data_IF_995071609970
#
_entry.id   IF_995071609970
#
_cell.length_a   1.000
_cell.length_b   1.000
_cell.length_c   1.000
_cell.angle_alpha   90.00
_cell.angle_beta   90.00
_cell.angle_gamma   90.00
#
_symmetry.space_group_name_H-M   'P 1'
#
loop_
_entity.id
_entity.type
_entity.pdbx_description
1 polymer ?
#
# COMPACT_ATOMS: atom_id res chain seq x y z
N UNK A 1 8.67 1.95 31.98
CA UNK A 1 7.76 1.55 31.41
C UNK A 1 6.36 2.33 31.80
N UNK A 2 6.25 2.39 33.81
CA UNK A 2 4.98 3.04 33.54
C UNK A 2 4.45 3.84 33.77
N UNK A 3 4.83 4.66 33.25
CA UNK A 3 4.22 6.84 33.28
C UNK A 3 3.72 7.04 31.83
N UNK A 4 3.83 5.95 30.65
CA UNK A 4 2.98 6.24 29.26
C UNK A 4 2.29 5.53 29.12
N UNK A 5 1.07 4.54 30.10
CA UNK A 5 0.31 4.30 30.41
C UNK A 5 -1.13 5.11 30.40
N UNK A 6 -1.97 5.69 29.42
CA UNK A 6 -2.21 7.19 30.11
C UNK A 6 -3.67 6.56 30.71
N UNK A 7 -4.52 5.73 30.62
CA UNK A 7 -5.35 5.06 31.58
C UNK A 7 -5.34 4.78 32.59
N UNK A 8 -3.76 5.02 32.98
CA UNK A 8 -3.45 4.80 34.85
C UNK A 8 -2.92 6.40 34.85
N UNK A 9 -3.26 7.18 34.24
CA UNK A 9 -2.90 8.34 34.78
C UNK A 9 -3.58 8.50 35.64
N UNK A 10 -2.81 9.53 36.83
CA UNK A 10 -3.28 10.16 38.20
C UNK A 10 -4.18 11.69 37.74
N UNK A 11 -4.60 11.91 36.65
CA UNK A 11 -4.70 13.25 35.76
C UNK A 11 -6.21 12.16 35.38
N UNK A 12 -7.89 13.05 35.81
CA UNK A 12 -9.05 12.20 36.11
C UNK A 12 -9.23 12.66 34.48
N UNK A 13 -9.10 13.52 33.73
CA UNK A 13 -9.27 14.00 32.36
C UNK A 13 -8.80 13.39 31.49
N UNK A 14 -7.46 13.42 31.49
CA UNK A 14 -7.05 12.10 30.71
C UNK A 14 -6.81 10.75 30.80
N UNK A 15 -6.87 10.26 31.85
CA UNK A 15 -7.74 9.28 32.12
C UNK A 15 -8.43 8.38 31.87
N UNK A 16 -10.00 9.40 32.13
CA UNK A 16 -10.94 8.90 31.45
C UNK A 16 -10.83 9.41 29.25
N UNK A 17 -10.69 10.04 29.03
CA UNK A 17 -9.88 10.44 27.63
C UNK A 17 -9.66 9.42 27.07
N UNK A 18 -8.24 8.89 27.95
CA UNK A 18 -7.81 7.73 27.36
C UNK A 18 -8.88 6.35 26.99
N UNK A 19 -9.00 5.91 28.32
CA UNK A 19 -10.47 5.02 28.61
C UNK A 19 -11.81 4.80 27.29
N UNK A 20 -12.17 6.18 27.21
CA UNK A 20 -12.76 6.14 26.12
C UNK A 20 -11.92 5.91 24.69
N UNK A 21 -10.69 6.61 24.05
CA UNK A 21 -10.33 6.10 23.27
C UNK A 21 -10.19 4.65 23.01
N UNK A 22 -9.75 3.75 24.27
CA UNK A 22 -9.41 2.45 24.06
C UNK A 22 -10.66 1.68 23.82
N UNK A 23 -11.63 2.04 24.09
CA UNK A 23 -12.78 1.19 24.07
C UNK A 23 -13.52 1.60 22.56
N UNK A 24 -13.80 2.87 21.42
CA UNK A 24 -13.78 3.41 20.17
C UNK A 24 -13.08 2.14 19.76
N UNK A 25 -11.47 1.89 20.38
CA UNK A 25 -10.50 1.42 19.11
C UNK A 25 -10.80 -0.16 19.24
N UNK A 26 -10.87 -0.92 20.94
CA UNK A 26 -10.93 -1.90 20.46
C UNK A 26 -12.74 -2.44 19.94
N UNK A 27 -13.55 -1.94 19.76
CA UNK A 27 -15.27 -1.99 19.34
C UNK A 27 -14.58 -1.96 17.75
N UNK A 28 -13.80 -0.81 17.19
CA UNK A 28 -13.55 -1.27 15.49
C UNK A 28 -12.26 -2.67 15.65
N UNK A 29 -11.37 -2.61 16.42
CA UNK A 29 -10.26 -3.90 16.35
C UNK A 29 -11.36 -5.06 16.46
N UNK A 30 -12.31 -5.54 17.48
CA UNK A 30 -13.13 -6.58 17.42
C UNK A 30 -13.84 -6.25 16.21
N UNK A 31 -14.74 -5.61 15.50
CA UNK A 31 -15.62 -5.83 14.39
C UNK A 31 -15.39 -7.08 13.57
N UNK A 32 -13.73 -7.00 12.88
CA UNK A 32 -13.40 -8.09 11.95
C UNK A 32 -12.53 -9.46 13.11
N UNK A 33 -12.22 -8.79 14.11
CA UNK A 33 -11.93 -9.70 14.98
C UNK A 33 -11.63 -11.50 14.83
N UNK A 34 -11.04 -12.41 13.86
CA UNK A 34 -11.51 -13.98 14.73
C UNK A 34 -10.31 -14.53 15.49
N UNK A 35 -11.38 -14.89 17.11
CA UNK A 35 -10.37 -15.26 17.58
C UNK A 35 -9.72 -16.96 17.33
N UNK A 36 -10.33 -17.52 16.65
CA UNK A 36 -10.44 -19.13 16.22
C UNK A 36 -8.86 -18.76 15.65
N UNK A 37 -9.32 -17.72 14.82
CA UNK A 37 -7.91 -18.02 13.55
C UNK A 37 -6.90 -17.37 14.07
N UNK A 38 -6.46 -16.29 15.21
CA UNK A 38 -5.68 -15.99 16.08
C UNK A 38 -5.01 -16.67 16.64
N UNK A 39 -6.25 -17.64 17.58
CA UNK A 39 -5.61 -18.47 18.29
C UNK A 39 -4.44 -20.18 17.60
N UNK A 40 -5.44 -20.64 16.61
CA UNK A 40 -4.26 -21.48 15.52
C UNK A 40 -3.60 -20.49 14.73
N UNK A 41 -3.17 -19.53 14.63
CA UNK A 41 -1.64 -18.90 14.25
C UNK A 41 -1.13 -19.16 15.32
N UNK A 42 -1.11 -18.43 16.66
CA UNK A 42 -0.32 -18.45 17.75
C UNK A 42 0.38 -19.91 18.20
N UNK A 43 -0.41 -20.81 17.70
CA UNK A 43 -0.34 -22.29 17.89
C UNK A 43 1.14 -22.34 16.95
N UNK A 44 0.81 -22.34 15.85
CA UNK A 44 1.24 -22.86 14.39
C UNK A 44 2.49 -21.54 14.53
N UNK A 45 2.92 -20.30 15.07
CA UNK A 45 3.67 -19.64 15.01
C UNK A 45 4.87 -20.24 16.16
N UNK A 46 4.40 -20.46 17.16
CA UNK A 46 5.13 -20.91 18.25
C UNK A 46 5.88 -22.52 18.39
N UNK A 47 5.18 -23.19 17.85
CA UNK A 47 6.22 -24.30 16.88
C UNK A 47 6.90 -24.13 15.99
N UNK A 48 6.64 -23.29 15.30
CA UNK A 48 7.80 -22.70 14.18
C UNK A 48 8.99 -22.00 14.83
N UNK A 49 8.61 -21.17 15.58
CA UNK A 49 9.69 -20.60 16.72
C UNK A 49 10.34 -21.99 17.40
N UNK A 50 10.02 -22.65 18.08
CA UNK A 50 10.28 -23.68 18.66
C UNK A 50 11.73 -24.72 17.94
N UNK A 51 11.03 -24.95 16.65
CA UNK A 51 11.62 -25.71 16.06
C UNK A 51 12.51 -25.44 15.14
N UNK A 52 12.68 -24.49 14.50
CA UNK A 52 13.47 -23.68 13.25
C UNK A 52 14.84 -22.55 14.31
N UNK A 53 14.03 -22.09 15.73
CA UNK A 53 15.07 -21.16 16.32
C UNK A 53 16.02 -21.85 16.95
N UNK A 54 17.42 -21.77 17.01
CA UNK A 54 18.23 -22.49 18.11
C UNK A 54 18.01 -22.05 19.49
N UNK A 55 17.98 -23.26 19.97
CA UNK A 55 17.49 -23.13 21.63
C UNK A 55 18.18 -22.04 22.94
N UNK A 56 19.35 -21.36 22.26
CA UNK A 56 19.87 -20.29 22.69
C UNK A 56 18.97 -19.00 22.73
N UNK A 57 18.41 -19.26 21.75
CA UNK A 57 17.37 -18.10 21.60
C UNK A 57 16.26 -17.89 21.76
N UNK A 58 15.81 -19.68 22.34
CA UNK A 58 14.57 -19.39 22.67
C UNK A 58 13.78 -18.65 23.45
N UNK A 59 12.32 -18.33 23.59
CA UNK A 59 11.91 -17.36 24.77
C UNK A 59 11.80 -18.46 25.53
N UNK A 60 12.25 -17.58 27.47
CA UNK A 60 11.44 -18.51 28.31
C UNK A 60 10.02 -18.91 28.48
N UNK A 61 9.23 -18.40 27.70
CA UNK A 61 7.55 -18.67 27.26
C UNK A 61 8.03 -20.29 27.08
N UNK A 62 8.69 -21.06 26.81
CA UNK A 62 8.97 -22.39 26.42
C UNK A 62 9.04 -23.08 27.40
N UNK A 63 9.91 -22.52 28.59
CA UNK A 63 9.82 -23.15 29.48
C UNK A 63 7.97 -23.32 30.42
N UNK A 64 7.59 -22.60 30.40
CA UNK A 64 6.29 -22.43 30.63
C UNK A 64 5.34 -23.23 30.34
N UNK A 65 5.56 -23.67 28.76
CA UNK A 65 4.54 -24.13 28.20
C UNK A 65 5.23 -25.91 28.90
N UNK A 66 5.98 -25.95 28.37
CA UNK A 66 7.01 -27.37 29.11
C UNK A 66 6.36 -27.84 30.67
N UNK A 67 6.40 -26.81 31.35
CA UNK A 67 5.93 -27.08 32.65
C UNK A 67 4.32 -27.35 33.08
N UNK A 68 3.92 -26.59 32.26
CA UNK A 68 2.03 -26.82 31.76
C UNK A 68 1.84 -27.79 31.64
N UNK A 69 2.04 -28.91 31.28
CA UNK A 69 2.26 -30.25 30.47
C UNK A 69 2.36 -31.13 31.00
N UNK A 70 1.74 -31.89 31.61
CA UNK A 70 2.20 -33.32 32.29
C UNK A 70 2.34 -34.14 31.01
N UNK A 71 1.81 -33.70 29.73
CA UNK A 71 2.62 -35.08 28.97
C UNK A 71 4.27 -34.72 28.66
N UNK A 72 4.66 -35.25 28.20
CA UNK A 72 6.49 -35.57 27.14
C UNK A 72 6.01 -34.99 26.01
N UNK A 73 5.30 -34.48 25.32
CA UNK A 73 5.53 -33.92 24.17
C UNK A 73 4.86 -32.22 24.53
N UNK A 74 5.21 -31.25 23.48
CA UNK A 74 4.75 -30.01 23.51
C UNK A 74 3.47 -30.32 22.78
N UNK A 75 2.18 -29.79 23.64
CA UNK A 75 1.01 -29.44 23.09
C UNK A 75 0.58 -27.98 22.81
N UNK A 76 1.07 -27.23 21.81
CA UNK A 76 0.82 -26.03 21.66
C UNK A 76 -0.45 -25.39 21.13
N UNK A 77 -1.38 -26.30 20.74
CA UNK A 77 -2.47 -26.34 20.44
C UNK A 77 -3.40 -25.87 21.91
N UNK A 78 -3.32 -26.86 22.61
CA UNK A 78 -3.90 -26.53 23.87
C UNK A 78 -3.03 -25.50 24.56
N UNK A 79 -1.90 -25.21 24.25
CA UNK A 79 -1.40 -24.28 25.01
C UNK A 79 -2.10 -22.41 25.47
N UNK A 80 -2.13 -22.35 23.61
CA UNK A 80 -2.88 -21.99 22.61
C UNK A 80 -4.16 -21.34 22.93
N UNK A 81 -4.82 -22.55 23.09
CA UNK A 81 -6.56 -22.51 23.65
C UNK A 81 -6.43 -22.14 25.27
N UNK A 82 -5.78 -22.84 25.94
CA UNK A 82 -5.55 -21.57 27.57
C UNK A 82 -5.17 -20.27 26.88
N UNK A 83 -4.24 -19.74 26.63
CA UNK A 83 -4.10 -18.38 26.39
C UNK A 83 -5.31 -17.65 25.92
N UNK A 84 -5.75 -17.78 24.89
CA UNK A 84 -6.93 -17.36 24.60
C UNK A 84 -8.57 -17.22 25.39
N UNK A 85 -8.56 -18.82 25.93
CA UNK A 85 -9.77 -18.22 27.32
C UNK A 85 -9.36 -17.39 28.55
N UNK A 86 -8.04 -17.37 28.86
CA UNK A 86 -7.61 -16.67 29.97
C UNK A 86 -7.47 -15.35 30.04
N UNK A 87 -6.95 -15.07 28.63
CA UNK A 87 -6.51 -13.58 28.08
C UNK A 87 -7.46 -12.26 28.12
N UNK A 88 -7.34 -11.69 29.02
CA UNK A 88 -8.51 -10.39 28.29
C UNK A 88 -8.42 -10.16 26.67
N UNK A 89 -7.31 -9.63 26.32
CA UNK A 89 -7.14 -9.79 24.77
C UNK A 89 -7.84 -10.47 23.72
N UNK A 90 -8.07 -11.17 24.12
CA UNK A 90 -9.00 -12.68 23.03
C UNK A 90 -10.51 -12.33 22.93
N UNK A 91 -10.95 -11.18 23.45
CA UNK A 91 -12.91 -10.98 23.23
C UNK A 91 -12.91 -9.70 24.04
N UNK A 92 -14.37 -9.33 23.22
CA UNK A 92 -14.31 -7.36 23.68
C UNK A 92 -14.69 -7.46 25.07
N UNK A 93 -15.86 -8.35 25.35
CA UNK A 93 -16.35 -8.34 26.39
C UNK A 93 -15.53 -8.38 27.74
N UNK A 94 -14.26 -9.15 27.34
CA UNK A 94 -13.43 -9.11 28.57
C UNK A 94 -12.48 -8.27 28.84
N UNK A 95 -12.06 -7.63 27.45
CA UNK A 95 -11.57 -6.15 27.65
C UNK A 95 -12.42 -5.29 28.43
N UNK A 96 -13.66 -4.85 27.24
CA UNK A 96 -14.86 -3.92 28.06
C UNK A 96 -14.71 -4.05 29.43
N UNK A 97 -14.23 -4.89 30.07
CA UNK A 97 -14.53 -5.44 31.83
C UNK A 97 -13.62 -5.11 32.05
N UNK A 98 -12.06 -5.11 31.97
CA UNK A 98 -10.79 -4.76 32.32
C UNK A 98 -10.94 -3.49 32.25
N UNK A 99 -11.68 -2.91 30.98
CA UNK A 99 -11.56 -1.45 30.59
C UNK A 99 -12.66 -0.29 32.42
N UNK A 100 -12.98 -1.26 32.65
CA UNK A 100 -13.79 -0.50 33.66
C UNK A 100 -13.23 -0.37 35.27
N UNK A 101 -12.24 -1.39 34.94
CA UNK A 101 -11.04 -1.03 36.30
C UNK A 101 -9.88 -1.43 35.97
N UNK A 102 -9.18 -0.78 34.64
CA UNK A 102 -7.58 -1.30 34.56
C UNK A 102 -6.58 -0.95 35.79
N UNK A 103 -5.90 -1.97 35.36
CA UNK A 103 -4.57 -2.51 36.15
C UNK A 103 -3.25 -3.25 35.44
N UNK A 104 -2.29 -2.12 35.92
CA UNK A 104 -1.12 -2.91 35.45
C UNK A 104 -0.58 -4.10 36.10
N UNK A 105 -0.79 -4.27 37.25
CA UNK A 105 -0.61 -5.38 37.23
C UNK A 105 -1.58 -6.82 37.16
N UNK A 106 -2.97 -6.27 36.40
CA UNK A 106 -3.40 -7.00 35.51
C UNK A 106 -2.91 -7.75 34.25
N UNK A 107 -2.91 -6.60 33.50
CA UNK A 107 -1.52 -6.73 32.45
C UNK A 107 -0.81 -7.61 32.44
N UNK A 108 0.00 -7.09 32.86
CA UNK A 108 1.43 -7.90 33.63
C UNK A 108 1.10 -9.66 33.77
N UNK A 109 0.02 -9.75 34.46
CA UNK A 109 -0.62 -11.24 34.46
C UNK A 109 -1.20 -11.97 33.02
N UNK A 110 -1.92 -11.39 32.40
CA UNK A 110 -2.62 -11.79 31.42
C UNK A 110 -1.38 -12.49 30.33
N UNK A 111 -2.26 -13.68 29.99
CA UNK A 111 -1.53 -14.77 29.51
C UNK A 111 -0.76 -14.33 28.19
N UNK A 112 -2.11 -13.63 27.23
CA UNK A 112 -1.26 -12.96 26.07
C UNK A 112 -0.12 -12.17 26.32
N UNK A 113 0.04 -10.80 27.61
CA UNK A 113 1.20 -9.72 27.59
C UNK A 113 2.33 -10.81 27.91
N UNK A 114 2.24 -11.93 28.80
CA UNK A 114 2.93 -12.70 29.29
C UNK A 114 4.08 -13.50 27.84
N UNK A 115 3.30 -13.44 27.12
CA UNK A 115 4.11 -14.15 25.42
C UNK A 115 4.42 -13.39 24.80
N UNK A 116 4.04 -12.53 24.72
CA UNK A 116 4.33 -11.21 23.90
C UNK A 116 5.73 -10.22 24.23
N UNK A 117 5.91 -10.38 25.86
CA UNK A 117 6.66 -9.42 26.56
C UNK A 117 8.23 -10.57 26.54
N UNK A 118 7.78 -11.92 26.69
CA UNK A 118 8.91 -12.87 26.94
C UNK A 118 9.54 -13.13 25.48
N UNK A 119 9.30 -13.36 24.23
CA UNK A 119 9.60 -13.07 22.90
C UNK A 119 10.06 -11.63 23.09
N UNK A 120 9.71 -10.64 22.66
CA UNK A 120 10.08 -9.41 23.03
C UNK A 120 11.48 -8.95 23.78
N UNK A 121 11.49 -9.65 25.09
CA UNK A 121 12.80 -9.45 26.06
C UNK A 121 14.05 -10.38 25.36
N UNK A 122 13.69 -11.83 24.95
CA UNK A 122 14.60 -12.37 24.13
C UNK A 122 14.95 -11.74 22.70
N UNK A 123 14.08 -11.70 21.74
CA UNK A 123 14.82 -10.27 21.02
C UNK A 123 15.42 -9.37 21.04
N UNK A 124 15.19 -8.29 22.27
CA UNK A 124 16.19 -6.81 22.78
C UNK A 124 17.52 -8.08 23.40
N UNK A 125 17.46 -8.99 23.89
CA UNK A 125 18.46 -9.07 24.37
C UNK A 125 19.72 -9.70 24.10
N UNK A 126 18.83 -10.54 22.70
CA UNK A 126 20.18 -11.63 22.49
C UNK A 126 20.25 -11.68 20.69
N UNK A 127 19.41 -10.83 20.16
CA UNK A 127 18.77 -10.32 18.25
C UNK A 127 19.20 -8.86 18.07
N UNK A 128 18.95 -8.09 18.58
CA UNK A 128 18.73 -6.83 18.39
C UNK A 128 20.63 -6.17 18.53
N UNK A 129 21.31 -6.76 19.07
CA UNK A 129 22.64 -6.39 20.17
C UNK A 129 23.69 -6.84 17.98
N UNK A 130 23.29 -7.82 18.45
CA UNK A 130 23.86 -8.60 17.01
C UNK A 130 23.39 -7.87 15.79
N UNK A 131 22.30 -7.74 15.33
CA UNK A 131 21.82 -6.85 14.47
C UNK A 131 22.50 -5.65 14.17
N UNK A 132 22.04 -4.73 15.42
CA UNK A 132 22.85 -3.10 15.51
C UNK A 132 24.05 -3.80 14.96
N UNK A 133 25.06 -4.37 15.43
CA UNK A 133 26.16 -4.83 15.28
C UNK A 133 26.55 -4.56 13.36
N UNK A 134 25.51 -5.35 13.11
CA UNK A 134 26.12 -5.79 11.65
C UNK A 134 25.47 -5.25 10.50
N UNK A 135 24.86 -4.11 11.16
CA UNK A 135 23.75 -3.24 10.69
C UNK A 135 24.36 -2.91 8.97
N UNK A 136 25.89 -1.83 8.96
CA UNK A 136 26.41 -1.33 8.08
C UNK A 136 27.36 -2.13 7.09
N UNK A 137 27.50 -3.81 7.53
CA UNK A 137 28.11 -4.74 6.91
C UNK A 137 26.65 -5.01 5.73
N UNK A 138 25.80 -5.40 6.48
CA UNK A 138 24.62 -5.98 5.79
C UNK A 138 24.12 -4.47 4.82
N UNK A 139 23.98 -3.51 5.11
CA UNK A 139 24.13 -2.19 3.93
C UNK A 139 24.52 -2.16 2.86
N UNK A 140 26.04 -2.39 2.80
CA UNK A 140 27.02 -2.01 2.51
C UNK A 140 27.10 -3.63 1.49
N UNK A 141 26.34 -5.07 1.76
CA UNK A 141 25.90 -5.71 1.24
C UNK A 141 25.21 -6.07 -0.05
N UNK A 142 24.18 -5.80 0.79
CA UNK A 142 23.21 -5.20 0.34
C UNK A 142 23.28 -4.12 -1.54
N UNK A 143 24.10 -3.11 -1.11
CA UNK A 143 24.38 -2.15 -1.88
C UNK A 143 24.83 -2.64 -3.65
N UNK A 144 25.94 -3.85 -3.08
CA UNK A 144 26.79 -4.50 -3.77
C UNK A 144 25.87 -5.43 -4.18
N UNK A 145 24.65 -6.25 -3.77
CA UNK A 145 24.04 -7.04 -4.18
C UNK A 145 23.56 -6.60 -5.41
N UNK A 146 22.78 -5.43 -5.01
CA UNK A 146 22.21 -4.64 -6.38
C UNK A 146 22.76 -4.19 -7.64
N UNK A 147 23.56 -3.64 -6.93
CA UNK A 147 24.69 -3.66 -8.18
C UNK A 147 25.30 -4.81 -9.17
N UNK A 148 24.94 -5.78 -8.52
CA UNK A 148 25.61 -7.20 -9.50
C UNK A 148 24.43 -7.50 -10.68
N UNK A 149 23.39 -7.63 -9.54
CA UNK A 149 21.98 -7.45 -10.52
C UNK A 149 21.50 -6.70 -11.28
N UNK A 150 22.07 -5.30 -11.22
CA UNK A 150 21.68 -4.19 -12.11
C UNK A 150 23.10 -4.29 -13.51
N UNK A 151 24.12 -5.10 -13.24
CA UNK A 151 25.16 -5.46 -14.05
C UNK A 151 24.75 -6.76 -14.54
N UNK A 152 24.59 -7.73 -14.33
CA UNK A 152 23.92 -9.04 -14.94
C UNK A 152 22.94 -8.87 -16.03
N UNK A 153 21.97 -8.07 -15.61
CA UNK A 153 20.29 -7.92 -16.15
C UNK A 153 20.49 -6.48 -16.79
N UNK A 154 21.44 -5.90 -17.20
CA UNK A 154 21.52 -4.55 -17.98
C UNK A 154 20.06 -3.86 -18.65
N UNK A 155 19.47 -5.14 -19.22
CA UNK A 155 18.14 -5.06 -20.10
C UNK A 155 17.00 -5.23 -19.11
N UNK A 156 16.62 -5.63 -18.42
CA UNK A 156 15.41 -5.52 -16.74
C UNK A 156 15.55 -4.47 -16.43
N UNK A 157 14.24 -4.02 -16.41
CA UNK A 157 13.55 -2.74 -15.48
C UNK A 157 13.61 -2.94 -14.14
N UNK A 158 14.42 -2.03 -13.14
CA UNK A 158 14.43 -2.48 -11.73
C UNK A 158 13.72 -0.78 -10.87
N UNK A 159 12.77 -1.11 -10.43
CA UNK A 159 12.10 0.12 -9.84
C UNK A 159 12.58 -0.26 -8.15
N UNK A 160 12.60 1.12 -7.33
CA UNK A 160 13.22 1.42 -6.13
C UNK A 160 12.03 1.78 -5.32
N UNK A 161 12.01 0.78 -4.02
CA UNK A 161 11.23 0.80 -3.48
C UNK A 161 11.04 2.30 -2.75
N UNK A 162 10.13 2.81 -1.92
CA UNK A 162 9.80 3.93 -1.21
C UNK A 162 10.88 4.08 0.02
N UNK A 163 11.57 5.55 -0.28
CA UNK A 163 12.40 5.71 1.01
C UNK A 163 12.30 6.86 1.30
N UNK A 164 11.36 7.74 1.27
CA UNK A 164 11.37 9.08 1.43
C UNK A 164 12.01 10.36 0.31
N UNK A 165 12.45 9.43 -0.69
CA UNK A 165 13.51 10.23 -2.12
C UNK A 165 12.24 10.36 -2.80
N UNK A 166 12.29 11.08 -3.97
CA UNK A 166 11.48 11.30 -5.17
C UNK A 166 12.38 10.03 -6.06
N UNK A 167 11.20 9.23 -6.70
CA UNK A 167 11.26 8.29 -7.89
C UNK A 167 10.54 8.32 -8.53
N UNK A 168 10.19 7.84 -9.84
CA UNK A 168 9.74 7.40 -11.24
C UNK A 168 9.35 6.12 -11.33
N UNK A 169 8.55 5.91 -11.15
CA UNK A 169 8.01 4.60 -12.24
C UNK A 169 6.70 4.48 -13.02
N UNK A 170 7.11 4.12 -14.45
CA UNK A 170 6.23 4.25 -15.57
C UNK A 170 6.06 3.00 -16.48
N UNK A 171 4.58 3.31 -17.23
CA UNK A 171 3.93 2.67 -17.32
C UNK A 171 2.68 2.83 -18.49
N UNK A 172 2.04 2.36 -18.88
CA UNK A 172 0.60 2.38 -19.41
C UNK A 172 -0.37 2.46 -18.45
N UNK A 173 -1.72 3.17 -19.49
CA UNK A 173 -2.97 2.28 -18.85
C UNK A 173 -3.35 1.27 -20.10
N UNK A 174 -3.54 0.13 -19.17
CA UNK A 174 -3.88 -0.96 -20.05
C UNK A 174 -4.94 -1.77 -19.21
N UNK A 175 -6.25 -2.66 -19.38
CA UNK A 175 -6.53 -3.46 -19.15
C UNK A 175 -5.92 -4.88 -18.74
N UNK A 176 -6.66 -5.89 -18.51
CA UNK A 176 -6.13 -7.08 -18.31
C UNK A 176 -7.11 -8.42 -18.09
N UNK A 177 -6.42 -9.47 -18.77
CA UNK A 177 -7.24 -10.61 -18.36
C UNK A 177 -6.56 -11.30 -17.34
N UNK A 178 -7.68 -11.27 -16.10
CA UNK A 178 -7.13 -12.09 -15.12
C UNK A 178 -7.13 -13.58 -14.74
N UNK A 179 -8.45 -14.02 -15.47
CA UNK A 179 -8.30 -15.52 -15.74
C UNK A 179 -9.22 -15.67 -16.91
N UNK A 180 -9.52 -16.97 -17.37
CA UNK A 180 -10.25 -17.53 -18.18
C UNK A 180 -11.79 -16.89 -18.17
N UNK A 181 -12.11 -16.44 -19.66
CA UNK A 181 -13.43 -15.15 -19.47
C UNK A 181 -13.61 -14.12 -18.42
N UNK A 182 -12.55 -14.15 -17.78
CA UNK A 182 -12.36 -12.72 -17.01
C UNK A 182 -11.50 -11.60 -17.33
N UNK A 183 -12.18 -10.26 -17.66
CA UNK A 183 -11.97 -8.72 -18.29
C UNK A 183 -11.97 -7.56 -17.30
N UNK A 184 -10.94 -7.11 -16.98
CA UNK A 184 -10.88 -5.52 -16.19
C UNK A 184 -10.69 -4.75 -17.33
N UNK A 185 -11.72 -3.89 -17.43
CA UNK A 185 -11.35 -2.94 -18.55
C UNK A 185 -10.41 -1.61 -17.97
N UNK A 186 -9.71 -1.18 -18.52
CA UNK A 186 -8.64 0.44 -17.80
C UNK A 186 -9.34 1.31 -16.80
N UNK A 187 -10.53 1.23 -16.66
CA UNK A 187 -11.23 2.55 -15.63
C UNK A 187 -12.25 1.84 -15.34
N UNK A 188 -13.16 2.41 -14.01
CA UNK A 188 -14.25 2.06 -13.57
C UNK A 188 -14.97 3.94 -13.80
N UNK A 189 -16.08 3.82 -13.53
CA UNK A 189 -17.17 4.87 -13.35
C UNK A 189 -18.05 5.15 -12.46
N UNK A 190 -18.88 6.11 -12.04
CA UNK A 190 -19.28 6.64 -10.95
C UNK A 190 -20.35 5.66 -11.02
N UNK A 191 -20.96 5.15 -11.75
CA UNK A 191 -22.06 3.66 -11.95
C UNK A 191 -21.76 2.76 -10.35
N UNK A 192 -19.93 2.28 -11.28
CA UNK A 192 -19.43 1.33 -9.93
C UNK A 192 -19.92 1.87 -8.54
N UNK A 193 -19.56 3.06 -8.31
CA UNK A 193 -20.01 3.22 -6.54
C UNK A 193 -21.34 3.05 -6.44
N UNK A 194 -22.66 3.73 -6.86
CA UNK A 194 -23.51 3.58 -6.73
C UNK A 194 -24.23 1.98 -6.53
N UNK A 195 -23.32 1.20 -7.74
CA UNK A 195 -23.48 -0.26 -7.44
C UNK A 195 -23.44 -1.32 -6.21
N UNK A 196 -22.13 -0.86 -5.83
CA UNK A 196 -21.90 -0.97 -4.18
C UNK A 196 -22.20 -0.28 -3.38
N UNK A 197 -23.29 0.97 -3.39
CA UNK A 197 -23.73 1.29 -2.03
C UNK A 197 -24.79 0.34 -1.07
N UNK A 198 -24.00 0.40 -0.24
CA UNK A 198 -24.88 -0.47 1.16
C UNK A 198 -25.11 0.26 2.17
N UNK A 199 -26.29 0.57 2.69
CA UNK A 199 -26.65 1.88 3.54
C UNK A 199 -26.47 0.68 4.93
N UNK A 200 -26.22 -0.63 4.92
CA UNK A 200 -26.29 -1.10 6.67
C UNK A 200 -24.49 -1.54 6.44
N UNK A 201 -23.63 -1.64 5.52
CA UNK A 201 -22.06 -1.10 5.53
C UNK A 201 -21.55 -0.08 5.58
N UNK A 202 -20.81 0.29 6.76
CA UNK A 202 -19.99 1.50 6.50
C UNK A 202 -19.47 2.15 5.93
N UNK A 203 -18.56 1.00 5.10
CA UNK A 203 -17.38 0.92 4.04
C UNK A 203 -18.40 1.63 3.10
N UNK A 204 -19.56 0.97 2.54
CA UNK A 204 -20.15 1.04 1.11
C UNK A 204 -21.30 2.30 1.56
N UNK A 205 -21.70 2.82 2.22
CA UNK A 205 -22.36 4.53 2.60
C UNK A 205 -21.92 5.56 1.42
N UNK A 206 -22.56 5.14 0.97
CA UNK A 206 -22.33 6.50 -0.57
C UNK A 206 -23.48 7.60 0.32
N UNK A 207 -22.61 9.19 0.51
CA UNK A 207 -23.23 9.73 0.79
C UNK A 207 -24.35 10.50 -0.27
N UNK A 208 -25.45 10.95 0.39
CA UNK A 208 -26.85 11.30 -0.04
C UNK A 208 -26.59 12.47 -1.16
N UNK A 209 -25.86 13.09 -1.00
CA UNK A 209 -25.22 14.61 -1.87
C UNK A 209 -24.83 14.00 -3.08
N UNK A 210 -23.82 12.72 -3.18
CA UNK A 210 -23.09 12.68 -4.34
C UNK A 210 -24.23 11.69 -4.58
N UNK A 211 -25.23 10.83 -4.23
CA UNK A 211 -26.22 10.11 -4.91
C UNK A 211 -27.28 11.26 -5.87
N UNK A 212 -27.69 12.14 -5.44
CA UNK A 212 -28.61 13.20 -5.66
C UNK A 212 -27.65 13.76 -6.98
N UNK A 213 -26.54 14.10 -7.19
CA UNK A 213 -25.10 14.52 -8.02
C UNK A 213 -25.61 13.91 -9.14
N UNK A 214 -25.51 12.11 -8.53
CA UNK A 214 -25.27 11.32 -9.67
C UNK A 214 -27.09 11.04 -10.48
N UNK A 215 -28.22 10.97 -9.47
CA UNK A 215 -29.35 10.93 -10.15
C UNK A 215 -29.50 12.14 -11.40
N UNK A 216 -28.80 13.44 -11.09
CA UNK A 216 -28.85 14.33 -12.04
C UNK A 216 -28.18 14.00 -13.33
N UNK A 217 -26.84 13.86 -12.97
CA UNK A 217 -26.56 13.31 -14.40
C UNK A 217 -25.10 14.65 -15.10
N UNK A 218 -25.86 15.44 -14.38
CA UNK A 218 -24.76 16.90 -14.81
C UNK A 218 -23.22 16.43 -14.40
N UNK A 219 -22.11 16.16 -14.62
CA UNK A 219 -20.93 16.28 -14.28
C UNK A 219 -19.87 16.87 -15.20
N UNK A 220 -20.46 18.32 -15.92
CA UNK A 220 -20.03 19.42 -16.77
C UNK A 220 -19.13 18.72 -17.30
N UNK A 221 -17.62 20.05 -16.80
CA UNK A 221 -16.72 19.35 -17.71
C UNK A 221 -15.84 18.26 -17.31
N UNK A 222 -16.11 17.45 -16.21
CA UNK A 222 -15.38 16.08 -15.72
C UNK A 222 -16.02 14.70 -16.74
N UNK A 223 -16.81 15.17 -17.44
CA UNK A 223 -17.29 13.69 -17.95
C UNK A 223 -16.51 13.76 -19.26
N UNK A 224 -16.43 12.37 -19.43
CA UNK A 224 -15.73 11.96 -21.09
C UNK A 224 -16.27 11.86 -21.93
N UNK A 225 -16.20 12.03 -22.87
CA UNK A 225 -16.54 12.07 -24.49
C UNK A 225 -17.78 11.41 -24.44
N UNK A 226 -17.84 10.17 -23.68
CA UNK A 226 -19.42 9.81 -24.04
C UNK A 226 -19.94 9.99 -22.33
N UNK A 227 -19.92 11.35 -21.85
CA UNK A 227 -20.91 11.79 -20.52
C UNK A 227 -20.66 10.97 -19.11
N UNK A 228 -19.53 9.84 -19.35
CA UNK A 228 -19.48 9.06 -18.45
C UNK A 228 -18.60 10.18 -17.34
N UNK A 229 -18.86 9.87 -15.93
CA UNK A 229 -18.05 10.52 -15.09
C UNK A 229 -17.00 8.89 -14.97
N UNK A 230 -15.71 9.24 -15.11
CA UNK A 230 -14.55 8.13 -14.65
C UNK A 230 -14.08 8.42 -13.11
N UNK A 231 -13.83 7.39 -12.43
CA UNK A 231 -13.49 7.33 -10.85
C UNK A 231 -12.06 6.53 -11.03
N UNK A 232 -11.81 6.22 -11.66
CA UNK A 232 -10.36 5.11 -11.19
C UNK A 232 -9.70 4.99 -12.75
N UNK A 233 -8.77 4.80 -13.37
CA UNK A 233 -7.95 3.83 -14.00
C UNK A 233 -6.58 3.16 -13.62
N UNK A 234 -6.81 2.23 -14.14
CA UNK A 234 -5.27 0.98 -14.36
C UNK A 234 -4.18 1.44 -14.93
N UNK A 235 -2.87 1.20 -14.56
CA UNK A 235 -1.33 1.03 -15.03
C UNK A 235 -1.29 0.31 -14.74
N UNK A 236 0.06 -0.49 -15.66
CA UNK A 236 1.37 -1.20 -15.43
C UNK A 236 2.20 -0.98 -14.90
N UNK A 237 2.49 0.42 -13.92
CA UNK A 237 3.28 0.54 -13.16
C UNK A 237 3.55 -0.20 -12.54
N UNK A 238 5.07 -0.42 -11.52
CA UNK A 238 5.66 -1.09 -10.74
C UNK A 238 5.16 -0.15 -9.74
N UNK A 239 4.28 -0.66 -8.71
CA UNK A 239 4.47 0.38 -6.98
C UNK A 239 4.59 -0.55 -6.01
N UNK A 240 4.67 0.01 -4.64
CA UNK A 240 4.64 -0.66 -3.48
C UNK A 240 4.62 0.11 -2.24
N UNK A 241 4.04 -0.05 -0.94
CA UNK A 241 4.10 0.40 0.31
C UNK A 241 4.75 1.65 0.24
N UNK A 242 4.05 3.40 0.19
CA UNK A 242 4.96 4.14 0.29
C UNK A 242 4.27 5.39 -0.82
N UNK A 243 3.66 4.88 -2.13
CA UNK A 243 3.87 5.01 -3.15
C UNK A 243 2.14 5.67 -3.23
N UNK A 244 1.30 5.52 -1.86
CA UNK A 244 -0.52 6.09 -1.71
C UNK A 244 -0.44 7.74 -1.95
N UNK A 245 -1.20 8.08 -2.73
CA UNK A 245 -1.06 9.73 -2.56
C UNK A 245 0.01 10.62 -3.90
N UNK A 246 0.96 9.36 -4.23
CA UNK A 246 1.38 10.19 -5.45
C UNK A 246 0.82 10.52 -6.91
N UNK A 247 1.35 11.73 -7.39
CA UNK A 247 1.20 12.21 -8.58
C UNK A 247 1.17 11.34 -9.93
N UNK A 248 -0.13 11.20 -10.51
CA UNK A 248 -0.08 10.34 -11.83
C UNK A 248 0.05 11.91 -12.84
N UNK A 249 1.25 11.46 -13.65
CA UNK A 249 1.38 12.70 -14.87
C UNK A 249 1.70 11.92 -16.03
N UNK A 250 1.50 12.61 -17.46
CA UNK A 250 1.36 12.05 -18.53
C UNK A 250 2.31 12.85 -18.90
N UNK A 251 2.37 12.59 -20.17
CA UNK A 251 3.92 12.79 -21.31
C UNK A 251 4.15 14.83 -21.26
N UNK A 252 2.89 14.81 -21.02
CA UNK A 252 3.49 16.66 -20.53
C UNK A 252 3.24 17.29 -19.43
N UNK A 253 3.47 16.27 -18.77
CA UNK A 253 3.96 16.57 -17.33
C UNK A 253 2.52 17.09 -16.26
N UNK A 254 1.55 16.99 -17.02
CA UNK A 254 0.04 17.05 -16.45
C UNK A 254 -0.88 16.08 -15.57
N UNK A 255 -1.06 16.35 -14.40
CA UNK A 255 -1.53 15.45 -13.60
C UNK A 255 -2.88 14.75 -13.89
N UNK A 256 -2.38 13.20 -13.69
CA UNK A 256 -4.40 12.70 -14.69
C UNK A 256 -4.82 11.71 -13.14
N UNK A 257 -4.45 11.81 -12.46
CA UNK A 257 -4.32 10.86 -10.82
C UNK A 257 -3.49 11.12 -10.12
N UNK A 258 -4.12 10.17 -9.19
CA UNK A 258 -3.68 10.20 -7.92
C UNK A 258 -3.13 8.37 -7.65
N UNK A 259 -1.99 7.58 -7.49
CA UNK A 259 -1.97 6.41 -7.22
C UNK A 259 -2.20 6.46 -5.36
N UNK A 260 -3.06 5.21 -5.58
CA UNK A 260 -3.74 4.98 -4.13
C UNK A 260 -3.47 3.07 -3.96
N UNK A 261 -3.98 2.73 -4.44
CA UNK A 261 -3.42 1.22 -4.64
C UNK A 261 -2.85 0.41 -5.58
N UNK A 262 -3.08 -1.41 -5.19
CA UNK A 262 -2.49 -2.02 -5.96
C UNK A 262 -3.84 -3.07 -6.79
N UNK A 263 -3.31 -3.53 -7.62
CA UNK A 263 -5.02 -4.85 -7.84
C UNK A 263 -4.31 -5.79 -7.55
N UNK A 264 -5.64 -6.99 -7.50
CA UNK A 264 -5.25 -8.14 -6.27
C UNK A 264 -4.32 -9.25 -6.63
N UNK A 265 -3.82 -8.74 -8.06
CA UNK A 265 -3.15 -9.28 -8.75
C UNK A 265 -1.48 -9.20 -7.73
N UNK A 266 -1.27 -7.69 -7.56
CA UNK A 266 -0.46 -6.91 -7.37
C UNK A 266 0.22 -7.67 -6.28
N UNK A 267 -0.61 -8.07 -5.12
CA UNK A 267 -0.25 -8.87 -4.10
C UNK A 267 1.11 -9.55 -3.21
N UNK A 268 1.37 -10.03 -5.13
CA UNK A 268 2.93 -11.03 -5.10
C UNK A 268 3.84 -9.67 -5.54
N UNK A 269 3.42 -8.61 -5.53
CA UNK A 269 4.13 -7.85 -6.70
C UNK A 269 5.62 -7.40 -5.61
N UNK A 270 6.24 -7.31 -4.64
CA UNK A 270 7.15 -7.07 -3.81
C UNK A 270 8.16 -8.64 -4.07
N UNK A 271 7.60 -9.50 -4.43
CA UNK A 271 8.27 -10.52 -5.28
C UNK A 271 9.20 -11.13 -6.21
N UNK A 272 7.74 -10.64 -7.18
CA UNK A 272 7.97 -10.66 -8.55
C UNK A 272 7.14 -10.01 -9.26
N UNK A 273 7.21 -8.97 -10.01
CA UNK A 273 5.97 -8.39 -11.03
C UNK A 273 6.08 -8.76 -11.63
N UNK A 274 4.84 -8.73 -12.03
CA UNK A 274 4.01 -9.56 -13.67
C UNK A 274 3.65 -8.58 -14.39
N UNK A 275 4.21 -7.87 -14.94
CA UNK A 275 3.66 -6.94 -16.03
C UNK A 275 2.35 -7.31 -16.93
N UNK A 276 1.64 -8.56 -16.76
CA UNK A 276 0.88 -8.99 -17.64
C UNK A 276 -0.93 -8.74 -17.21
N UNK A 277 -0.77 -9.19 -15.58
CA UNK A 277 -2.00 -8.53 -14.91
C UNK A 277 -1.44 -7.88 -13.51
N UNK A 278 -0.39 -7.78 -13.31
CA UNK A 278 -0.06 -6.44 -11.64
C UNK A 278 -0.59 -5.09 -12.71
N UNK A 279 -1.35 -4.65 -11.93
CA UNK A 279 -2.05 -2.93 -12.31
C UNK A 279 -1.76 -2.13 -10.47
N UNK A 280 -1.33 -0.90 -11.02
CA UNK A 280 -1.48 0.48 -10.13
C UNK A 280 -2.68 0.56 -10.43
N UNK A 281 -3.49 1.20 -9.19
CA UNK A 281 -4.72 1.63 -9.03
C UNK A 281 -4.59 3.25 -9.35
N UNK A 282 -5.68 4.44 -9.97
CA UNK A 282 -4.93 5.58 -9.63
C UNK A 282 -6.93 6.26 -10.00
N UNK A 283 -6.97 7.01 -9.01
CA UNK A 283 -7.68 7.89 -8.78
C UNK A 283 -7.85 9.02 -10.09
N UNK A 284 -9.15 9.12 -10.58
CA UNK A 284 -8.98 10.09 -12.07
C UNK A 284 -8.72 11.59 -11.21
N UNK A 285 -8.20 12.59 -12.11
CA UNK A 285 -8.13 13.45 -11.64
C UNK A 285 -9.86 14.32 -12.15
N UNK A 286 -10.07 13.76 -12.81
CA UNK A 286 -11.47 14.44 -13.17
C UNK A 286 -12.28 13.95 -11.65
N UNK A 287 -12.45 12.65 -11.57
CA UNK A 287 -13.19 12.69 -10.14
C UNK A 287 -12.96 13.52 -9.26
N UNK A 288 -11.43 14.08 -8.90
CA UNK A 288 -10.92 14.48 -7.57
C UNK A 288 -11.64 15.68 -8.17
N UNK A 289 -11.82 15.97 -8.99
CA UNK A 289 -11.60 17.61 -9.33
C UNK A 289 -13.40 18.05 -8.92
N UNK A 290 -14.02 16.88 -9.50
CA UNK A 290 -15.92 16.51 -9.77
C UNK A 290 -16.21 16.73 -8.07
N UNK A 291 -15.25 15.74 -7.06
CA UNK A 291 -16.16 16.04 -5.70
C UNK A 291 -15.20 17.60 -5.11
N UNK A 292 -14.16 17.75 -5.44
CA UNK A 292 -14.30 19.87 -4.86
C UNK A 292 -14.87 20.48 -5.30
N UNK A 293 -15.09 20.52 -6.80
CA UNK A 293 -16.07 21.75 -7.03
C UNK A 293 -17.76 21.12 -6.84
N UNK A 294 -18.19 20.05 -7.45
CA UNK A 294 -19.78 19.52 -7.02
C UNK A 294 -19.88 19.25 -5.97
N UNK A 295 -19.86 18.31 -5.42
CA UNK A 295 -19.98 17.46 -3.96
C UNK A 295 -19.46 18.41 -2.60
N UNK A 296 -18.11 19.10 -2.63
CA UNK A 296 -17.88 19.85 -1.87
C UNK A 296 -17.80 21.63 -1.47
N UNK A 297 -18.57 21.62 -2.96
CA UNK A 297 -19.22 23.07 -3.17
C UNK A 297 -17.64 24.12 -3.23
N UNK A 298 -16.65 23.69 -3.30
CA UNK A 298 -15.42 24.48 -3.17
C UNK A 298 -14.62 24.76 -4.60
N UNK A 299 -15.40 25.78 -5.52
CA UNK A 299 -15.09 26.15 -6.93
C UNK A 299 -13.84 26.74 -6.83
N UNK A 300 -13.61 27.41 -6.15
CA UNK A 300 -12.42 28.74 -5.89
C UNK A 300 -11.15 28.08 -6.09
N UNK A 301 -11.15 26.43 -5.49
CA UNK A 301 -9.92 25.75 -5.79
C UNK A 301 -9.63 25.47 -7.02
N UNK A 302 -10.77 25.06 -7.75
CA UNK A 302 -10.66 24.81 -9.03
C UNK A 302 -9.96 25.29 -9.98
N UNK A 303 -10.56 26.83 -9.25
CA UNK A 303 -10.04 28.50 -10.14
C UNK A 303 -8.26 28.64 -10.03
N UNK A 304 -8.07 28.37 -9.18
CA UNK A 304 -6.75 28.70 -8.85
C UNK A 304 -5.72 27.48 -9.73
N UNK A 305 -6.45 26.57 -10.02
CA UNK A 305 -5.85 25.31 -10.85
C UNK A 305 -5.73 25.63 -12.77
N UNK A 306 -4.37 25.34 -12.89
CA UNK A 306 -4.06 25.43 -14.45
C UNK A 306 -5.17 24.40 -15.22
N UNK A 307 -6.20 24.09 -15.65
CA UNK A 307 -6.61 22.94 -16.24
C UNK A 307 -6.24 22.84 -17.94
N UNK A 308 -5.40 21.81 -18.22
CA UNK A 308 -4.94 21.16 -19.23
C UNK A 308 -5.74 21.27 -20.02
N UNK A 309 -6.02 21.92 -21.35
CA UNK A 309 -6.78 21.17 -22.87
C UNK A 309 -7.17 19.91 -22.92
N UNK A 310 -8.22 19.59 -23.59
CA UNK A 310 -7.73 18.32 -23.74
C UNK A 310 -7.41 17.78 -25.16
N UNK A 311 -6.21 17.09 -25.03
CA UNK A 311 -5.35 17.00 -26.12
C UNK A 311 -5.36 15.77 -27.08
N UNK A 312 -6.75 15.41 -27.09
CA UNK A 312 -7.34 14.49 -27.96
C UNK A 312 -6.58 14.62 -29.67
N UNK A 313 -5.69 13.93 -29.94
CA UNK A 313 -5.01 13.31 -31.44
C UNK A 313 -3.36 14.15 -31.64
N UNK A 314 -3.24 15.03 -30.23
CA UNK A 314 -1.92 15.36 -30.72
C UNK A 314 -1.13 14.13 -30.15
N UNK A 315 0.02 13.53 -30.91
CA UNK A 315 1.13 13.66 -30.41
C UNK A 315 1.56 13.93 -30.01
N UNK A 316 2.03 13.85 -28.37
CA UNK A 316 3.07 14.32 -27.92
C UNK A 316 4.58 14.61 -28.35
N UNK A 317 4.56 15.64 -29.58
CA UNK A 317 5.91 15.61 -30.46
C UNK A 317 6.70 16.24 -28.95
N UNK A 318 7.88 15.58 -28.87
CA UNK A 318 8.85 16.11 -27.45
C UNK A 318 9.04 17.43 -27.64
N UNK A 319 8.29 18.33 -27.79
CA UNK A 319 9.28 19.56 -27.35
C UNK A 319 9.59 20.03 -26.21
N UNK A 320 10.12 18.77 -26.08
CA UNK A 320 11.32 19.73 -24.87
C UNK A 320 11.67 20.86 -25.13
N UNK A 321 11.21 22.01 -24.20
CA UNK A 321 11.96 23.24 -24.94
C UNK A 321 13.71 23.12 -25.23
N UNK A 322 13.82 23.62 -26.66
CA UNK A 322 15.06 23.49 -27.25
C UNK A 322 16.46 23.41 -27.04
N UNK A 323 16.09 23.96 -25.49
CA UNK A 323 16.94 24.96 -24.95
C UNK A 323 17.89 23.87 -23.80
N UNK A 324 17.46 23.14 -23.60
CA UNK A 324 17.90 21.99 -21.84
C UNK A 324 18.21 20.63 -22.26
N UNK A 325 17.65 20.47 -23.85
CA UNK A 325 18.49 19.19 -24.29
C UNK A 325 19.59 19.05 -24.90
N UNK A 326 20.19 17.52 -24.81
CA UNK A 326 21.82 17.42 -24.71
C UNK A 326 21.92 17.18 -26.36
N UNK A 327 22.84 17.05 -27.56
CA UNK A 327 23.11 17.35 -28.31
C UNK A 327 22.35 15.77 -28.69
N UNK A 328 22.62 14.63 -27.73
CA UNK A 328 22.15 13.03 -27.93
C UNK A 328 20.70 13.26 -28.02
N UNK A 329 20.38 13.81 -26.95
CA UNK A 329 18.60 14.07 -26.80
C UNK A 329 18.14 14.25 -27.85
N UNK A 330 18.56 15.60 -28.59
CA UNK A 330 18.18 16.05 -29.59
C UNK A 330 18.14 15.66 -31.05
N UNK A 331 19.19 14.46 -31.18
CA UNK A 331 19.61 13.50 -31.92
C UNK A 331 18.80 12.60 -31.81
N UNK A 332 18.14 11.79 -30.95
CA UNK A 332 17.15 11.17 -30.41
C UNK A 332 15.93 11.03 -30.97
N UNK A 333 15.40 12.30 -30.90
CA UNK A 333 14.26 13.19 -30.76
C UNK A 333 13.80 13.35 -32.13
N UNK A 334 15.12 13.46 -33.01
CA UNK A 334 14.72 14.10 -34.08
C UNK A 334 14.73 12.62 -35.06
N UNK A 335 15.24 11.83 -34.79
CA UNK A 335 15.46 10.18 -35.34
C UNK A 335 13.46 9.72 -35.10
N UNK A 336 13.13 9.77 -34.16
CA UNK A 336 12.02 9.52 -33.44
C UNK A 336 10.74 9.98 -34.45
N UNK A 337 10.70 11.65 -34.16
CA UNK A 337 10.06 11.84 -35.44
C UNK A 337 9.90 12.02 -36.58
N UNK A 338 10.93 11.50 -37.03
CA UNK A 338 11.21 10.97 -38.43
C UNK A 338 10.68 9.15 -38.70
N UNK A 339 10.47 8.54 -38.06
CA UNK A 339 10.27 7.27 -37.51
C UNK A 339 11.15 6.19 -38.15
N UNK A 340 13.08 6.66 -37.70
CA UNK A 340 13.77 6.21 -38.14
C UNK A 340 13.96 5.22 -37.09
N UNK A 341 14.23 4.05 -37.94
CA UNK A 341 14.35 2.59 -36.76
C UNK A 341 16.02 2.47 -35.92
N UNK A 342 16.92 3.57 -36.31
CA UNK A 342 18.39 4.02 -35.33
C UNK A 342 18.80 5.23 -35.65
N UNK A 343 19.67 6.10 -34.96
CA UNK A 343 20.29 6.99 -35.71
C UNK A 343 21.63 7.03 -35.29
N UNK A 344 22.56 7.75 -36.06
CA UNK A 344 24.39 8.21 -35.79
C UNK A 344 24.65 9.30 -34.63
N UNK A 345 25.06 9.03 -33.24
CA UNK A 345 25.38 10.10 -32.64
C UNK A 345 27.08 9.46 -32.30
N UNK A 346 28.02 10.63 -32.77
CA UNK A 346 29.75 10.81 -32.66
C UNK A 346 29.65 9.49 -32.61
N UNK A 347 29.50 8.87 -34.00
CA UNK A 347 29.89 8.16 -34.91
C UNK A 347 29.43 6.38 -34.52
N UNK A 348 28.75 6.48 -33.47
CA UNK A 348 27.85 5.08 -32.84
C UNK A 348 26.20 4.65 -33.39
N UNK A 349 25.92 3.84 -33.67
CA UNK A 349 24.59 3.90 -33.94
C UNK A 349 23.50 3.21 -32.77
N UNK A 350 22.69 3.99 -32.57
CA UNK A 350 22.03 3.81 -31.78
C UNK A 350 20.38 3.57 -32.07
N UNK A 351 19.50 2.30 -31.56
CA UNK A 351 18.45 2.24 -31.67
C UNK A 351 17.15 3.13 -31.41
N UNK A 352 16.58 3.37 -32.04
CA UNK A 352 14.72 3.95 -31.75
C UNK A 352 13.97 2.86 -31.40
N UNK A 353 13.67 2.17 -30.59
CA UNK A 353 13.11 1.03 -30.74
C UNK A 353 11.44 1.49 -31.22
N UNK A 354 10.34 0.70 -31.78
CA UNK A 354 9.36 1.05 -32.12
C UNK A 354 8.85 0.70 -30.74
N UNK A 355 8.34 1.76 -29.77
CA UNK A 355 7.41 1.12 -29.14
C UNK A 355 6.04 1.52 -30.20
N UNK A 356 5.23 0.28 -29.78
CA UNK A 356 4.14 0.22 -30.94
C UNK A 356 3.27 0.89 -29.87
N UNK A 357 2.74 2.37 -30.60
CA UNK A 357 1.73 3.50 -30.35
C UNK A 357 0.71 2.64 -30.77
N UNK A 358 0.10 1.64 -29.70
CA UNK A 358 -0.94 1.52 -29.53
C UNK A 358 -1.76 3.06 -29.17
N UNK A 359 -2.52 3.34 -29.86
CA UNK A 359 -3.26 4.55 -29.86
C UNK A 359 -4.00 5.43 -28.38
N UNK A 360 -3.16 5.73 -27.28
CA UNK A 360 -3.77 6.02 -26.05
C UNK A 360 -2.23 5.76 -25.24
N UNK A 361 -2.71 6.55 -24.91
CA UNK A 361 -2.15 7.40 -23.40
C UNK A 361 -0.37 6.75 -23.10
N UNK A 362 0.48 7.63 -23.24
CA UNK A 362 1.61 7.01 -22.01
C UNK A 362 1.38 8.00 -20.85
N UNK A 363 1.45 7.43 -20.02
CA UNK A 363 1.15 7.63 -18.32
C UNK A 363 2.54 7.50 -18.12
N UNK A 364 3.13 8.67 -17.05
CA UNK A 364 4.71 8.28 -16.17
C UNK A 364 3.77 8.81 -14.98
N UNK A 365 4.09 7.92 -13.83
CA UNK A 365 3.23 7.99 -12.45
C UNK A 365 5.04 8.29 -11.77
N UNK A 366 5.18 9.74 -11.46
CA UNK A 366 6.17 10.42 -10.57
C UNK A 366 5.28 10.07 -9.32
N UNK A 367 6.49 9.25 -8.23
CA UNK A 367 6.04 8.91 -6.85
C UNK A 367 7.53 10.12 -6.35
N UNK A 368 6.55 10.28 -5.40
CA UNK A 368 7.70 11.11 -3.78
C UNK A 368 7.39 10.43 -3.26
#
# INVERSE_FOLDING_TARGET
MNNNIKFLSKDAEERNAALLDYKEQAKEFYKNYNPILDQNLLSSMLEMYYDNVPKTYHSDIFRNIIRSESSKSLDFDNYAKNVFRRSMFSDELKFNKFLKNPSYQRIKRDPAYLIMSSIYNSYIQNIYPIRKSVRAELSEGNRIFIKGLLEMYPNKKFYSNANSTMRVTYGNVYDYKAADAVYYDYYTTIDGIMQKEDSLDQEFIVPKKLIDLYNIGDYGRYADQDGNLRVNFISNNDITGGNSGSPVINAWGEIVGVAFDGNWEAMSGDIAFENTVQRTISVDIRYIMFIIDKFAESSHLIEEMTIAPSRINKNPGFNLLDNDLSDFERSFANARSLNKKTFIYNGKSYHTPKVNMMKNNLYLALIL
#
